data_IF_713596557032
#
_entry.id   IF_713596557032
#
_cell.length_a   1.000
_cell.length_b   1.000
_cell.length_c   1.000
_cell.angle_alpha   90.00
_cell.angle_beta   90.00
_cell.angle_gamma   90.00
#
_symmetry.space_group_name_H-M   'P 1'
#
loop_
_entity.id
_entity.type
_entity.pdbx_description
1 polymer ?
#
# COMPACT_ATOMS: atom_id res chain seq x y z
N UNK A 1 -0.07 -7.31 17.46
CA UNK A 1 1.18 -6.04 16.53
C UNK A 1 0.45 -5.91 15.68
N UNK A 2 0.31 -4.63 14.84
CA UNK A 2 -0.32 -4.46 13.29
C UNK A 2 0.71 -3.44 12.84
N UNK A 3 0.94 -3.84 11.60
CA UNK A 3 1.80 -3.18 11.01
C UNK A 3 1.55 -2.34 9.48
N UNK A 4 1.48 -1.00 9.29
CA UNK A 4 1.13 -0.69 8.10
C UNK A 4 2.11 -0.73 7.27
N UNK A 5 1.95 -1.38 5.86
CA UNK A 5 2.54 -1.35 4.76
C UNK A 5 2.23 -1.00 3.78
N UNK A 6 3.03 0.45 3.35
CA UNK A 6 2.81 1.58 2.35
C UNK A 6 3.70 1.27 1.19
N UNK A 7 2.73 1.52 0.11
CA UNK A 7 3.26 0.95 -1.12
C UNK A 7 2.70 2.32 -2.32
N UNK A 8 3.59 2.08 -3.19
CA UNK A 8 2.98 3.31 -4.37
C UNK A 8 3.67 3.07 -5.60
N UNK A 9 4.98 2.43 -5.62
CA UNK A 9 5.82 1.97 -6.94
C UNK A 9 5.58 0.74 -7.41
N UNK A 10 5.58 0.17 -8.79
CA UNK A 10 5.23 -1.48 -8.90
C UNK A 10 6.28 -1.96 -8.24
N UNK A 11 7.75 -1.85 -8.41
CA UNK A 11 9.04 -2.82 -7.76
C UNK A 11 8.31 -3.09 -6.24
N UNK A 12 7.69 -2.19 -5.60
CA UNK A 12 7.52 -2.30 -4.62
C UNK A 12 6.43 -3.37 -4.16
N UNK A 13 5.37 -3.88 -4.86
CA UNK A 13 4.23 -4.62 -4.95
C UNK A 13 4.98 -5.72 -5.06
N UNK A 14 5.94 -6.15 -5.41
CA UNK A 14 6.52 -7.43 -5.84
C UNK A 14 7.36 -7.50 -4.62
N UNK A 15 7.87 -6.45 -3.86
CA UNK A 15 8.94 -6.78 -2.70
C UNK A 15 7.83 -7.18 -1.37
N UNK A 16 6.68 -6.13 -1.45
CA UNK A 16 5.32 -6.17 -0.61
C UNK A 16 4.58 -7.50 -0.35
N UNK A 17 4.70 -8.06 -1.70
CA UNK A 17 4.29 -10.04 -1.65
C UNK A 17 4.86 -10.53 -0.71
N UNK A 18 6.18 -10.49 -1.00
CA UNK A 18 7.42 -11.32 -0.52
C UNK A 18 7.18 -11.52 1.03
N UNK A 19 6.75 -10.12 1.62
CA UNK A 19 6.70 -9.82 3.25
C UNK A 19 5.58 -10.04 3.65
N UNK A 20 4.52 -9.55 2.95
CA UNK A 20 2.95 -9.45 3.33
C UNK A 20 2.65 -11.01 3.51
N UNK A 21 2.81 -11.73 2.66
CA UNK A 21 2.55 -13.32 2.93
C UNK A 21 3.01 -13.99 4.32
N UNK A 22 4.53 -14.01 4.47
CA UNK A 22 4.95 -14.36 5.93
C UNK A 22 4.01 -13.40 6.70
N UNK A 23 4.12 -12.11 6.97
CA UNK A 23 3.16 -11.18 8.19
C UNK A 23 1.84 -11.98 8.56
N UNK A 24 1.13 -12.16 7.28
CA UNK A 24 -0.38 -12.96 7.34
C UNK A 24 -0.69 -13.90 8.20
N UNK A 25 0.88 -14.88 7.76
CA UNK A 25 0.57 -16.20 8.39
C UNK A 25 1.46 -16.31 9.95
N UNK A 26 1.87 -15.28 10.30
CA UNK A 26 2.41 -15.15 12.03
C UNK A 26 1.17 -14.22 12.81
N UNK A 27 1.07 -15.28 13.97
CA UNK A 27 0.00 -15.32 15.03
C UNK A 27 0.04 -14.06 16.24
N UNK A 28 -0.69 -13.27 15.82
CA UNK A 28 -0.41 -12.09 16.73
C UNK A 28 -0.39 -10.84 15.71
N UNK A 29 0.15 -11.07 14.22
CA UNK A 29 0.25 -9.95 13.54
C UNK A 29 -0.75 -9.46 11.94
N UNK A 30 -1.28 -8.53 12.31
CA UNK A 30 -2.00 -7.62 11.69
C UNK A 30 -1.50 -6.80 10.60
N UNK A 31 -1.59 -7.43 9.45
CA UNK A 31 -1.16 -5.88 7.93
C UNK A 31 -2.22 -5.18 7.80
N UNK A 32 -1.92 -4.04 7.44
CA UNK A 32 -2.58 -3.29 7.14
C UNK A 32 -2.04 -2.67 5.31
N UNK A 33 -2.44 -2.77 4.36
CA UNK A 33 -1.69 -2.78 2.85
C UNK A 33 -1.97 -1.16 2.42
N UNK A 34 -1.52 -0.39 2.42
CA UNK A 34 -2.00 0.90 2.29
C UNK A 34 -1.07 1.14 0.64
N UNK A 35 -2.09 1.16 0.06
CA UNK A 35 -1.53 1.88 -1.48
C UNK A 35 -1.84 3.35 -2.37
N UNK A 36 -0.64 4.03 -2.53
CA UNK A 36 -0.64 5.72 -2.50
C UNK A 36 -1.42 6.27 -3.91
N UNK A 37 -1.51 5.46 -4.83
CA UNK A 37 -1.97 5.61 -5.78
C UNK A 37 -1.50 6.69 -6.92
N UNK A 38 -0.10 6.25 -7.10
CA UNK A 38 1.20 7.05 -8.21
C UNK A 38 1.17 6.66 -9.44
N UNK A 39 0.54 5.61 -9.52
CA UNK A 39 0.53 4.40 -10.60
C UNK A 39 -0.87 4.72 -11.36
N UNK A 40 -0.65 5.18 -13.01
CA UNK A 40 -2.00 5.54 -13.69
C UNK A 40 -2.74 4.20 -14.47
N UNK A 41 -1.97 3.01 -14.28
CA UNK A 41 -2.64 1.81 -15.11
C UNK A 41 -3.43 0.80 -13.95
N UNK A 42 -4.63 1.08 -13.53
CA UNK A 42 -5.09 -0.12 -13.05
C UNK A 42 -5.62 -0.91 -13.62
N UNK A 43 -4.87 -1.07 -15.05
CA UNK A 43 -5.15 -2.64 -15.61
C UNK A 43 -4.09 -3.26 -14.94
N UNK A 44 -3.14 -2.43 -14.69
CA UNK A 44 -1.60 -3.38 -14.57
C UNK A 44 -1.59 -3.24 -13.51
N UNK A 45 -2.00 -2.75 -12.54
CA UNK A 45 -1.74 -3.00 -10.94
C UNK A 45 -2.82 -4.14 -10.59
N UNK A 46 -4.02 -4.47 -10.76
CA UNK A 46 -4.76 -5.16 -10.68
C UNK A 46 -4.08 -6.98 -10.82
N UNK A 47 -3.69 -6.71 -12.08
CA UNK A 47 -2.75 -8.45 -12.52
C UNK A 47 -1.94 -8.47 -11.81
N UNK A 48 -1.07 -7.66 -11.24
CA UNK A 48 0.29 -7.83 -10.22
C UNK A 48 -0.20 -8.24 -9.17
N UNK A 49 -1.60 -7.97 -8.69
CA UNK A 49 -2.12 -8.23 -6.98
C UNK A 49 -3.14 -9.54 -6.96
N UNK A 50 -3.17 -10.08 -8.53
CA UNK A 50 -4.14 -11.67 -8.70
C UNK A 50 -2.35 -12.32 -9.29
N UNK A 51 -1.71 -12.08 -9.84
CA UNK A 51 -0.29 -13.02 -10.38
C UNK A 51 -0.19 -13.05 -8.97
N UNK A 52 0.57 -12.50 -8.13
CA UNK A 52 1.62 -12.83 -6.93
C UNK A 52 0.85 -13.15 -5.83
N UNK A 53 -0.70 -13.38 -5.90
CA UNK A 53 -1.17 -13.61 -4.77
C UNK A 53 -1.46 -12.72 -3.40
N UNK A 54 -1.39 -11.39 -4.07
CA UNK A 54 -1.13 -10.19 -2.96
C UNK A 54 -2.89 -10.09 -2.97
N UNK A 55 -2.91 -9.50 -1.49
CA UNK A 55 -4.52 -9.37 -1.53
C UNK A 55 -4.73 -7.63 -1.90
N UNK A 56 -5.74 -7.30 -1.93
CA UNK A 56 -5.73 -6.05 -2.29
C UNK A 56 -5.49 -5.15 -1.30
N UNK A 57 -5.42 -4.00 -1.44
CA UNK A 57 -4.66 -2.88 -0.32
C UNK A 57 -6.22 -2.87 0.34
N UNK A 58 -6.23 -2.38 2.15
CA UNK A 58 -7.27 -2.48 3.00
C UNK A 58 -7.28 -0.38 2.35
N UNK A 59 -6.12 0.31 2.19
CA UNK A 59 -6.28 1.46 1.79
C UNK A 59 -5.81 1.94 0.00
N UNK A 60 -6.60 2.36 -0.33
CA UNK A 60 -6.14 3.44 -1.83
C UNK A 60 -6.06 4.64 -1.75
N UNK A 61 -5.02 5.60 -1.44
CA UNK A 61 -5.29 7.19 -1.40
C UNK A 61 -5.54 8.04 -2.64
N UNK A 62 -5.36 6.94 -3.76
CA UNK A 62 -5.43 7.82 -5.14
C UNK A 62 -4.69 8.89 -5.42
N UNK A 63 -3.63 8.94 -4.80
CA UNK A 63 -2.38 10.27 -4.83
C UNK A 63 -1.46 10.23 -6.14
N UNK A 64 -2.23 10.35 -7.36
CA UNK A 64 -1.54 10.75 -8.62
C UNK A 64 -1.63 12.27 -9.14
N UNK A 65 -0.96 12.21 -10.20
CA UNK A 65 -0.85 13.62 -11.02
C UNK A 65 -0.93 15.09 -10.92
N UNK A 66 0.23 15.05 -10.06
CA UNK A 66 0.59 16.35 -9.29
C UNK A 66 2.20 16.54 -9.74
N UNK A 67 2.76 17.46 -9.10
CA UNK A 67 4.20 17.70 -9.04
C UNK A 67 4.85 16.79 -7.85
N UNK A 68 6.24 16.17 -8.14
CA UNK A 68 6.67 15.64 -6.77
C UNK A 68 6.32 16.31 -5.25
N UNK A 69 6.72 17.59 -5.32
CA UNK A 69 5.72 18.03 -4.16
C UNK A 69 5.01 17.91 -3.28
N UNK A 70 3.85 18.06 -4.58
CA UNK A 70 2.78 17.98 -3.94
C UNK A 70 2.12 16.84 -3.77
N UNK A 71 2.74 15.81 -4.58
CA UNK A 71 2.44 14.68 -4.36
C UNK A 71 2.79 13.98 -3.15
N UNK A 72 4.01 14.30 -2.68
CA UNK A 72 4.71 14.48 -1.29
C UNK A 72 3.57 14.81 -0.54
N UNK A 73 3.44 16.01 0.08
CA UNK A 73 2.88 16.62 0.82
C UNK A 73 1.32 15.90 1.26
N UNK A 74 1.07 15.61 -0.38
CA UNK A 74 -0.86 15.00 0.38
C UNK A 74 -0.19 13.35 0.45
N UNK A 75 0.59 12.76 0.46
CA UNK A 75 0.91 11.35 0.68
C UNK A 75 1.46 11.41 2.09
N UNK A 76 2.17 12.91 2.41
CA UNK A 76 2.34 12.89 4.33
C UNK A 76 0.78 12.90 4.91
N UNK A 77 0.00 14.14 4.93
CA UNK A 77 -1.43 13.59 5.31
C UNK A 77 -2.45 12.44 5.31
N UNK A 78 -2.52 11.95 3.85
CA UNK A 78 -2.99 11.01 4.07
C UNK A 78 -3.02 9.36 4.46
N UNK A 79 -1.39 9.40 4.88
CA UNK A 79 -0.82 8.53 5.55
C UNK A 79 -0.97 8.56 6.85
N UNK A 80 -0.97 9.43 7.89
CA UNK A 80 -1.21 9.82 8.78
C UNK A 80 -2.32 9.76 9.49
N UNK A 81 -3.07 10.29 8.55
CA UNK A 81 -5.02 9.78 8.52
C UNK A 81 -5.14 8.31 9.30
N UNK A 82 -4.53 7.14 7.66
CA UNK A 82 -4.51 6.00 8.06
C UNK A 82 -3.45 5.43 9.47
N UNK A 83 -3.06 6.30 9.72
CA UNK A 83 -1.87 5.90 10.82
C UNK A 83 -2.87 6.19 12.28
N UNK A 84 -3.39 7.38 12.37
CA UNK A 84 -4.06 7.80 13.43
C UNK A 84 -5.20 6.55 13.55
N UNK A 85 -6.12 6.21 12.34
CA UNK A 85 -7.17 5.02 12.63
C UNK A 85 -6.61 3.84 12.72
N UNK A 86 -5.97 3.26 12.57
CA UNK A 86 -5.38 1.73 12.58
C UNK A 86 -4.38 1.69 13.96
N UNK A 87 -4.19 2.75 14.14
CA UNK A 87 -3.09 2.82 15.44
C UNK A 87 -1.85 1.87 15.55
N UNK A 88 -0.95 1.88 14.65
CA UNK A 88 -0.37 0.15 14.06
C UNK A 88 0.74 -0.23 15.19
#
# INVERSE_FOLDING_TARGET
MKIVSVVGARPQFIKAAAVSRVLRKTQGVKEVLVHTGQHYDANMSEVFFEELEIPRPDYNLGIGSATHGAQTGRMLEAIEEVSFKEKP
#
